data_IF_641370389478
#
_entry.id   IF_641370389478
#
_cell.length_a   1.000
_cell.length_b   1.000
_cell.length_c   1.000
_cell.angle_alpha   90.00
_cell.angle_beta   90.00
_cell.angle_gamma   90.00
#
_symmetry.space_group_name_H-M   'P 1'
#
loop_
_entity.id
_entity.type
_entity.pdbx_description
1 polymer ?
#
# COMPACT_ATOMS: atom_id res chain seq x y z
N UNK A 1 -19.26 21.95 -16.12
CA UNK A 1 -17.76 21.00 -16.75
C UNK A 1 -16.68 22.22 -16.08
N UNK A 2 -16.38 21.96 -14.97
CA UNK A 2 -14.91 22.85 -14.76
C UNK A 2 -14.11 22.42 -14.67
N UNK A 3 -13.10 24.00 -15.49
CA UNK A 3 -11.96 23.10 -15.52
C UNK A 3 -10.57 22.97 -14.34
N UNK A 4 -10.52 22.33 -14.54
CA UNK A 4 -9.28 21.49 -14.21
C UNK A 4 -8.27 22.09 -14.50
N UNK A 5 -7.79 23.48 -13.39
CA UNK A 5 -6.26 24.01 -13.99
C UNK A 5 -5.20 23.11 -13.09
N UNK A 6 -5.13 22.01 -14.12
CA UNK A 6 -3.81 21.05 -13.40
C UNK A 6 -2.59 21.77 -14.06
N UNK A 7 -1.61 22.27 -12.99
CA UNK A 7 -0.66 22.26 -13.69
C UNK A 7 0.45 21.18 -14.26
N UNK A 8 1.00 21.25 -15.35
CA UNK A 8 1.64 20.28 -16.08
C UNK A 8 2.71 19.88 -15.44
N UNK A 9 2.76 18.45 -15.54
CA UNK A 9 3.79 17.94 -15.05
C UNK A 9 5.16 18.63 -15.30
N UNK A 10 5.48 19.22 -15.94
CA UNK A 10 6.34 19.94 -16.50
C UNK A 10 6.61 21.42 -15.00
N UNK A 11 5.59 22.35 -15.18
CA UNK A 11 5.48 23.02 -14.03
C UNK A 11 5.53 22.57 -12.84
N UNK A 12 5.10 20.87 -12.79
CA UNK A 12 4.99 20.31 -11.08
C UNK A 12 6.25 20.02 -10.86
N UNK A 13 7.12 19.57 -12.12
CA UNK A 13 8.81 19.20 -11.64
C UNK A 13 9.77 20.52 -11.22
N UNK A 14 9.68 21.65 -12.79
CA UNK A 14 10.19 22.65 -12.60
C UNK A 14 9.97 23.55 -10.77
N UNK A 15 8.62 23.64 -10.46
CA UNK A 15 8.42 24.17 -8.98
C UNK A 15 9.42 23.19 -7.95
N UNK A 16 9.33 21.86 -8.10
CA UNK A 16 9.55 21.01 -6.87
C UNK A 16 11.01 21.18 -7.14
N UNK A 17 12.01 21.37 -7.93
CA UNK A 17 13.58 21.47 -8.50
C UNK A 17 13.64 22.81 -7.46
N UNK A 18 12.76 23.99 -7.95
CA UNK A 18 12.83 25.21 -7.25
C UNK A 18 13.25 25.32 -6.12
N UNK A 19 12.08 24.63 -5.23
CA UNK A 19 11.78 24.80 -3.95
C UNK A 19 13.29 23.76 -3.54
N UNK A 20 13.48 22.34 -4.09
CA UNK A 20 15.06 21.90 -3.16
C UNK A 20 16.06 22.64 -3.40
N UNK A 21 16.53 23.31 -4.55
CA UNK A 21 17.35 24.00 -4.87
C UNK A 21 17.81 25.10 -3.86
N UNK A 22 16.30 25.88 -3.78
CA UNK A 22 16.49 26.98 -2.79
C UNK A 22 16.52 26.65 -1.25
N UNK A 23 16.04 25.22 -0.64
CA UNK A 23 16.31 24.80 0.69
C UNK A 23 17.84 24.73 0.37
N UNK A 24 18.63 24.12 -0.67
CA UNK A 24 19.99 23.67 -0.53
C UNK A 24 20.81 25.17 -1.02
N UNK A 25 20.17 25.88 -1.19
CA UNK A 25 21.12 27.76 -1.22
C UNK A 25 21.61 27.87 -2.64
N UNK A 26 21.62 26.88 -3.46
CA UNK A 26 21.71 26.57 -4.28
C UNK A 26 21.58 27.81 -5.44
N UNK A 27 22.28 28.65 -6.62
CA UNK A 27 21.65 29.63 -7.55
C UNK A 27 21.48 28.99 -8.55
N UNK A 28 20.74 29.50 -9.65
CA UNK A 28 20.59 28.82 -10.59
C UNK A 28 21.89 28.99 -11.55
N UNK A 29 22.52 29.88 -11.58
CA UNK A 29 23.75 29.83 -11.85
C UNK A 29 25.13 28.90 -11.79
N UNK A 30 24.77 28.62 -10.67
CA UNK A 30 25.42 27.38 -10.26
C UNK A 30 25.25 25.60 -10.67
N UNK A 31 23.94 25.80 -10.93
CA UNK A 31 22.91 24.36 -11.40
C UNK A 31 23.57 24.57 -12.77
N UNK A 32 23.54 25.87 -13.20
CA UNK A 32 23.54 26.01 -15.13
C UNK A 32 25.61 25.56 -15.34
N UNK A 33 26.03 25.88 -14.49
CA UNK A 33 27.62 25.43 -14.74
C UNK A 33 27.64 24.26 -14.69
N UNK A 34 27.46 23.47 -13.22
CA UNK A 34 27.63 21.63 -13.13
C UNK A 34 26.90 20.92 -14.46
N UNK A 35 25.84 21.61 -14.78
CA UNK A 35 25.03 20.65 -15.90
C UNK A 35 25.67 21.11 -17.70
N UNK A 36 26.43 22.24 -17.63
CA UNK A 36 27.09 22.91 -18.51
C UNK A 36 25.87 22.88 -19.81
N UNK A 37 25.08 23.95 -19.31
CA UNK A 37 23.40 24.71 -19.64
C UNK A 37 23.44 25.84 -19.37
N UNK A 38 22.90 26.64 -20.16
CA UNK A 38 22.51 28.16 -19.41
C UNK A 38 21.80 28.36 -18.72
N UNK A 39 21.95 29.63 -18.30
CA UNK A 39 20.86 29.97 -16.64
C UNK A 39 19.47 30.27 -16.83
N UNK A 40 19.09 30.57 -18.15
CA UNK A 40 18.15 31.11 -18.79
C UNK A 40 17.22 29.85 -19.00
N UNK A 41 18.17 28.81 -19.47
CA UNK A 41 17.60 27.46 -19.35
C UNK A 41 17.11 26.86 -18.31
N UNK A 42 17.91 26.54 -17.16
CA UNK A 42 17.34 26.54 -16.04
C UNK A 42 15.95 27.62 -15.30
N UNK A 43 16.29 28.84 -15.42
CA UNK A 43 14.91 29.61 -15.37
C UNK A 43 13.47 29.01 -15.89
N UNK A 44 14.11 28.55 -17.26
CA UNK A 44 12.55 28.21 -17.95
C UNK A 44 12.03 26.87 -17.81
N UNK A 45 13.21 25.85 -16.77
CA UNK A 45 12.56 24.69 -16.46
C UNK A 45 11.82 24.74 -15.02
N UNK A 46 12.69 26.06 -14.51
CA UNK A 46 11.73 25.74 -12.85
C UNK A 46 10.38 26.56 -12.95
N UNK A 47 10.12 27.71 -13.75
CA UNK A 47 8.80 28.10 -15.04
C UNK A 47 8.18 27.16 -14.75
N UNK A 48 8.37 25.64 -15.57
CA UNK A 48 7.55 24.87 -16.28
C UNK A 48 7.41 25.63 -18.18
N UNK A 49 8.00 25.94 -18.32
CA UNK A 49 8.30 26.81 -19.96
C UNK A 49 8.85 25.82 -20.65
N UNK A 50 9.65 24.86 -20.04
CA UNK A 50 10.68 24.07 -21.07
C UNK A 50 10.58 23.01 -19.84
N UNK A 51 9.75 21.98 -20.91
CA UNK A 51 10.03 20.55 -20.39
C UNK A 51 11.58 19.68 -20.31
N UNK A 52 12.39 19.52 -19.34
CA UNK A 52 13.15 18.36 -19.25
C UNK A 52 12.73 17.12 -20.01
N UNK A 53 13.81 16.32 -20.33
CA UNK A 53 13.94 15.03 -20.74
C UNK A 53 13.84 14.51 -19.77
N UNK A 54 13.61 12.79 -19.74
CA UNK A 54 14.07 12.08 -18.46
C UNK A 54 15.14 12.28 -17.32
N UNK A 55 16.28 12.09 -18.74
CA UNK A 55 17.63 11.89 -18.63
C UNK A 55 18.09 13.40 -17.66
N UNK A 56 17.36 14.18 -17.86
CA UNK A 56 18.18 15.40 -17.61
C UNK A 56 17.05 15.97 -16.26
N UNK A 57 16.13 14.93 -15.99
CA UNK A 57 15.53 15.41 -14.79
C UNK A 57 16.31 14.38 -13.52
N UNK A 58 16.81 13.39 -14.34
CA UNK A 58 17.42 12.41 -13.25
C UNK A 58 18.68 13.59 -12.91
N UNK A 59 19.83 14.20 -13.48
CA UNK A 59 20.58 14.83 -13.52
C UNK A 59 20.55 16.21 -12.76
N UNK A 60 19.56 16.54 -13.02
CA UNK A 60 19.18 18.16 -11.94
C UNK A 60 18.80 17.78 -10.62
N UNK A 61 17.80 16.15 -10.35
CA UNK A 61 17.98 16.53 -8.91
C UNK A 61 19.26 15.58 -8.06
N UNK A 62 19.92 14.82 -8.99
CA UNK A 62 21.49 14.38 -8.61
C UNK A 62 22.68 15.50 -8.17
N UNK A 63 22.15 16.42 -8.58
CA UNK A 63 23.07 17.53 -8.19
C UNK A 63 22.62 17.96 -6.43
N UNK A 64 21.30 17.61 -6.50
CA UNK A 64 21.24 17.80 -5.05
C UNK A 64 21.11 16.93 -3.86
N UNK A 65 21.61 15.57 -4.32
CA UNK A 65 21.88 14.70 -4.21
C UNK A 65 20.23 14.04 -3.52
N UNK A 66 19.46 13.71 -4.95
CA UNK A 66 18.24 13.48 -4.69
C UNK A 66 17.73 12.29 -5.86
N UNK A 67 17.11 11.31 -5.70
CA UNK A 67 16.56 10.79 -6.58
C UNK A 67 15.55 10.52 -7.12
N UNK A 68 14.96 11.11 -8.60
CA UNK A 68 13.43 11.22 -8.83
C UNK A 68 12.81 9.74 -8.96
N UNK A 69 11.83 9.16 -8.52
CA UNK A 69 10.74 8.18 -8.90
C UNK A 69 9.38 8.59 -9.13
N UNK A 70 9.54 8.05 -10.70
CA UNK A 70 7.88 8.09 -10.90
C UNK A 70 7.05 7.51 -10.63
N UNK A 71 6.06 7.48 -10.31
CA UNK A 71 4.89 6.56 -10.17
C UNK A 71 3.92 7.48 -10.51
N UNK A 72 2.43 6.39 -11.32
CA UNK A 72 1.55 7.09 -11.12
C UNK A 72 -0.03 7.17 -10.63
N UNK A 73 -1.20 8.27 -10.83
CA UNK A 73 -2.06 8.28 -9.54
C UNK A 73 -3.36 8.13 -10.38
N UNK A 74 -4.46 8.02 -9.98
CA UNK A 74 -5.66 7.51 -10.98
C UNK A 74 -6.14 9.04 -10.50
N UNK A 75 -6.67 9.05 -11.80
CA UNK A 75 -7.07 10.46 -12.26
C UNK A 75 -8.93 10.25 -12.41
N UNK A 76 -9.46 11.42 -12.10
CA UNK A 76 -11.32 11.75 -12.03
C UNK A 76 -11.62 10.77 -10.52
N UNK A 77 -13.05 9.66 -10.86
CA UNK A 77 -13.45 8.99 -10.17
C UNK A 77 -13.05 8.42 -9.13
N UNK A 78 -12.36 7.49 -9.46
CA UNK A 78 -11.27 7.11 -9.02
C UNK A 78 -9.71 7.67 -7.72
N UNK A 79 -10.03 8.57 -7.86
CA UNK A 79 -9.35 9.30 -7.29
C UNK A 79 -9.64 9.74 -5.76
N UNK A 80 -11.35 9.92 -6.43
CA UNK A 80 -12.49 10.75 -4.99
C UNK A 80 -12.76 9.18 -4.47
N UNK A 81 -12.75 8.23 -4.99
CA UNK A 81 -13.05 7.20 -4.71
C UNK A 81 -12.18 6.62 -3.64
N UNK A 82 -11.16 6.71 -3.98
CA UNK A 82 -9.96 6.65 -2.95
C UNK A 82 -9.86 7.62 -1.53
N UNK A 83 -9.82 9.01 -2.08
CA UNK A 83 -10.04 9.84 -1.05
C UNK A 83 -11.46 9.81 0.13
N UNK A 84 -11.85 9.05 -0.37
CA UNK A 84 -13.25 8.88 0.74
C UNK A 84 -13.17 7.71 1.23
N UNK A 85 -12.64 6.56 0.83
CA UNK A 85 -11.89 5.87 1.51
C UNK A 85 -11.06 6.03 2.84
N UNK A 86 -9.93 6.69 2.72
CA UNK A 86 -9.17 7.24 3.34
C UNK A 86 -10.15 7.95 4.61
N UNK A 87 -11.32 9.18 4.24
CA UNK A 87 -11.86 9.72 5.49
C UNK A 87 -12.58 8.94 5.56
N UNK A 88 -13.49 7.78 5.46
CA UNK A 88 -14.04 6.96 5.92
C UNK A 88 -13.28 6.49 6.83
N UNK A 89 -12.38 5.54 6.49
CA UNK A 89 -11.18 5.18 7.72
C UNK A 89 -10.62 6.30 8.80
N UNK A 90 -10.57 6.85 8.42
CA UNK A 90 -9.56 8.52 9.10
C UNK A 90 -11.11 8.47 10.29
N UNK A 91 -12.10 8.65 10.08
CA UNK A 91 -13.14 9.08 10.74
C UNK A 91 -13.53 8.11 11.30
N UNK A 92 -13.33 6.87 11.41
CA UNK A 92 -13.41 6.05 12.81
C UNK A 92 -13.49 6.26 14.17
N UNK A 93 -13.91 6.08 15.16
CA UNK A 93 -13.55 6.50 16.33
C UNK A 93 -12.57 5.02 16.62
N UNK A 94 -11.49 5.10 18.05
CA UNK A 94 -10.54 4.07 18.19
C UNK A 94 -11.57 2.34 18.52
N UNK A 95 -13.02 2.97 18.83
CA UNK A 95 -13.87 1.84 19.36
C UNK A 95 -14.40 1.20 18.25
N UNK A 96 -14.61 1.75 17.13
CA UNK A 96 -14.84 1.65 15.93
C UNK A 96 -14.24 0.67 15.12
N UNK A 97 -12.77 0.91 15.43
CA UNK A 97 -11.57 0.63 14.98
C UNK A 97 -11.10 -0.84 14.81
N UNK A 98 -11.40 -1.12 17.04
CA UNK A 98 -11.05 -2.03 17.43
C UNK A 98 -12.23 -3.15 17.03
N UNK A 99 -13.69 -2.85 16.79
CA UNK A 99 -14.59 -3.37 16.17
C UNK A 99 -14.25 -4.13 14.96
N UNK A 100 -13.80 -3.52 14.40
CA UNK A 100 -13.32 -3.84 12.97
C UNK A 100 -12.35 -5.34 13.30
N UNK A 101 -11.42 -5.22 13.89
CA UNK A 101 -10.50 -6.14 14.01
C UNK A 101 -10.89 -7.78 14.65
N UNK A 102 -12.18 -6.78 16.21
CA UNK A 102 -12.87 -8.06 16.72
C UNK A 102 -13.86 -8.76 15.96
N UNK A 103 -14.47 -8.14 14.67
CA UNK A 103 -15.25 -9.33 13.73
C UNK A 103 -14.48 -10.64 13.30
N UNK A 104 -12.93 -10.10 12.99
CA UNK A 104 -12.58 -11.56 12.76
C UNK A 104 -11.94 -12.16 14.13
N UNK A 105 -12.49 -11.97 15.36
CA UNK A 105 -11.91 -13.04 16.41
C UNK A 105 -12.31 -14.37 16.62
N UNK A 106 -13.36 -15.14 15.18
CA UNK A 106 -13.32 -16.23 15.47
C UNK A 106 -12.47 -16.99 14.44
N UNK A 107 -12.07 -16.10 13.20
CA UNK A 107 -11.41 -16.96 12.42
C UNK A 107 -10.00 -16.74 13.24
N UNK A 108 -9.46 -15.83 13.90
CA UNK A 108 -8.70 -16.06 14.57
C UNK A 108 -8.10 -17.55 15.90
N UNK A 109 -9.77 -17.53 16.90
CA UNK A 109 -9.04 -18.65 17.44
C UNK A 109 -9.38 -19.84 16.73
N UNK A 110 -9.88 -20.17 15.24
CA UNK A 110 -9.99 -20.86 14.66
C UNK A 110 -8.48 -21.68 14.09
N UNK A 111 -7.81 -20.56 13.67
CA UNK A 111 -6.40 -20.42 13.08
C UNK A 111 -5.36 -20.55 14.24
N UNK A 112 -5.64 -20.42 15.79
CA UNK A 112 -4.84 -20.67 16.75
C UNK A 112 -3.65 -21.45 16.74
N UNK A 113 -4.18 -22.64 16.32
CA UNK A 113 -2.72 -23.73 16.18
C UNK A 113 -2.11 -23.67 15.27
N UNK A 114 -1.92 -22.71 14.35
CA UNK A 114 -1.27 -22.65 12.97
C UNK A 114 -0.22 -21.54 13.09
N UNK A 115 1.08 -21.89 12.43
CA UNK A 115 2.17 -20.36 12.77
C UNK A 115 1.44 -19.93 11.54
N UNK A 116 1.26 -18.59 11.78
CA UNK A 116 0.69 -17.91 10.19
C UNK A 116 1.17 -15.93 11.36
N UNK A 117 1.23 -15.17 9.64
CA UNK A 117 1.44 -13.70 9.92
C UNK A 117 0.72 -13.24 8.91
N UNK A 118 -0.17 -11.94 9.76
CA UNK A 118 -1.03 -11.43 9.08
C UNK A 118 -0.58 -10.07 8.42
N UNK A 119 -0.92 -10.20 6.86
CA UNK A 119 -0.42 -9.47 6.18
C UNK A 119 -2.03 -8.27 5.21
N UNK A 120 -1.70 -8.06 4.44
CA UNK A 120 -2.42 -7.25 3.45
C UNK A 120 -3.21 -6.31 3.71
N UNK A 121 -4.11 -5.56 3.98
CA UNK A 121 -5.34 -4.65 3.73
C UNK A 121 -5.58 -4.88 5.77
N UNK A 122 -5.81 -5.75 6.29
CA UNK A 122 -6.31 -5.77 7.87
C UNK A 122 -4.66 -5.75 8.88
N UNK A 123 -3.31 -6.65 8.25
CA UNK A 123 -2.48 -6.14 8.59
C UNK A 123 -1.72 -4.77 8.68
N UNK A 124 -2.15 -3.73 7.17
CA UNK A 124 -1.55 -2.73 7.50
C UNK A 124 -2.81 -1.67 8.40
N UNK A 125 -4.36 -2.06 8.00
CA UNK A 125 -5.11 -1.24 9.00
C UNK A 125 -4.64 -1.81 10.97
N UNK A 126 -4.67 -2.08 11.14
CA UNK A 126 -3.79 -2.98 12.69
C UNK A 126 -2.60 -1.72 13.05
N UNK A 127 -2.01 -1.69 12.31
CA UNK A 127 -0.37 -0.76 12.19
C UNK A 127 -0.92 0.51 11.77
N UNK A 128 -2.53 1.37 12.09
CA UNK A 128 -2.81 3.09 11.66
C UNK A 128 -2.63 2.84 10.37
N UNK A 129 -2.65 2.38 9.27
CA UNK A 129 -2.81 2.61 8.23
C UNK A 129 -4.67 2.75 8.00
N UNK A 130 -5.11 3.91 7.27
CA UNK A 130 -6.08 3.92 6.83
C UNK A 130 -7.05 2.94 5.52
N UNK A 131 -6.94 1.91 5.69
CA UNK A 131 -7.18 1.28 5.10
C UNK A 131 -8.66 0.45 4.85
N UNK A 132 -9.31 0.39 3.94
CA UNK A 132 -10.73 -0.40 4.35
C UNK A 132 -10.01 -2.34 4.79
N UNK A 133 -10.60 -2.42 5.51
CA UNK A 133 -10.61 -3.85 6.40
C UNK A 133 -11.69 -4.53 4.81
N UNK A 134 -11.50 -5.37 4.25
CA UNK A 134 -12.91 -6.63 3.31
C UNK A 134 -12.13 -8.04 3.49
N UNK A 135 -11.59 -8.15 4.20
CA UNK A 135 -11.02 -9.97 4.43
C UNK A 135 -9.99 -10.41 5.33
N UNK A 136 -9.32 -11.52 5.17
CA UNK A 136 -7.93 -11.80 6.04
C UNK A 136 -6.73 -12.11 4.83
N UNK A 137 -5.67 -11.08 5.10
CA UNK A 137 -4.68 -11.58 4.39
C UNK A 137 -3.58 -12.44 4.98
N UNK A 138 -3.16 -13.89 4.99
CA UNK A 138 -2.09 -14.47 5.97
C UNK A 138 -1.07 -14.43 4.96
N UNK A 139 0.15 -15.03 5.62
CA UNK A 139 1.49 -15.79 5.28
C UNK A 139 1.26 -16.93 5.70
N UNK A 140 1.51 -18.10 5.49
CA UNK A 140 1.90 -19.45 5.66
C UNK A 140 2.86 -20.26 5.70
N UNK A 141 3.75 -20.97 6.19
CA UNK A 141 4.86 -21.65 5.37
C UNK A 141 4.37 -23.23 4.88
N UNK A 142 5.17 -23.23 4.20
CA UNK A 142 4.51 -24.67 3.41
C UNK A 142 4.83 -26.01 4.25
N UNK A 143 6.12 -25.53 4.98
CA UNK A 143 5.34 -27.51 5.96
C UNK A 143 4.17 -27.38 6.93
N UNK A 144 3.52 -25.86 7.24
CA UNK A 144 2.63 -25.92 8.87
C UNK A 144 1.43 -26.06 7.38
N UNK A 145 0.96 -26.25 6.14
CA UNK A 145 0.06 -26.27 5.29
C UNK A 145 -1.00 -27.54 5.82
N UNK A 146 -0.17 -28.75 6.14
CA UNK A 146 -1.13 -29.57 7.15
C UNK A 146 -1.62 -29.68 8.63
N UNK A 147 -1.19 -28.54 9.45
CA UNK A 147 -1.60 -27.76 10.78
C UNK A 147 -2.85 -27.05 9.91
N UNK A 148 -2.39 -26.52 8.68
CA UNK A 148 -3.88 -25.58 8.39
C UNK A 148 -5.03 -26.30 7.69
N UNK A 149 -4.73 -27.44 6.94
CA UNK A 149 -5.43 -28.56 6.47
C UNK A 149 -6.27 -28.99 7.50
N UNK A 150 -6.01 -29.36 8.58
CA UNK A 150 -6.76 -29.89 9.99
C UNK A 150 -7.80 -28.77 10.35
N UNK A 151 -7.64 -27.94 10.58
CA UNK A 151 -8.68 -26.69 10.97
C UNK A 151 -9.27 -26.56 9.44
N UNK A 152 -8.74 -26.67 8.58
CA UNK A 152 -10.31 -26.75 7.63
C UNK A 152 -10.93 -27.64 7.45
N UNK A 153 -10.34 -29.29 7.83
CA UNK A 153 -11.17 -30.35 7.59
C UNK A 153 -12.21 -30.15 9.39
N UNK A 154 -11.88 -29.68 10.25
CA UNK A 154 -12.85 -29.53 11.69
C UNK A 154 -13.58 -28.15 11.62
N UNK A 155 -13.51 -27.49 10.38
CA UNK A 155 -14.54 -26.41 9.89
C UNK A 155 -15.27 -26.21 8.82
N UNK A 156 -16.19 -25.82 8.48
CA UNK A 156 -17.03 -25.80 7.67
C UNK A 156 -16.23 -24.25 6.97
N UNK A 157 -15.39 -24.89 6.02
CA UNK A 157 -14.72 -23.94 4.65
C UNK A 157 -14.74 -24.46 3.53
N UNK A 158 -15.21 -23.51 2.74
CA UNK A 158 -15.00 -23.33 1.57
C UNK A 158 -14.00 -23.21 0.63
N UNK A 159 -13.53 -23.55 -0.18
CA UNK A 159 -12.41 -22.92 -1.47
C UNK A 159 -12.87 -22.42 -2.56
N UNK A 160 -12.34 -21.44 -3.14
CA UNK A 160 -12.67 -20.46 -4.27
C UNK A 160 -12.68 -21.01 -5.47
N UNK A 161 -13.59 -21.63 -6.01
CA UNK A 161 -13.55 -22.05 -7.26
C UNK A 161 -13.64 -21.57 -8.62
N UNK A 162 -12.37 -21.43 -9.25
CA UNK A 162 -12.22 -20.29 -10.14
C UNK A 162 -13.35 -20.21 -11.51
N UNK A 163 -13.45 -21.83 -11.65
CA UNK A 163 -14.48 -22.15 -12.87
C UNK A 163 -15.39 -21.73 -12.70
N UNK A 164 -16.45 -22.00 -10.84
CA UNK A 164 -17.47 -21.08 -11.08
C UNK A 164 -18.00 -20.22 -10.11
N UNK A 165 -16.90 -19.11 -10.67
CA UNK A 165 -16.62 -17.69 -9.57
C UNK A 165 -17.38 -17.91 -8.10
N UNK A 166 -17.27 -19.06 -7.14
CA UNK A 166 -18.00 -18.61 -6.03
C UNK A 166 -17.18 -20.13 -4.99
N UNK A 167 -17.67 -20.06 -3.67
CA UNK A 167 -16.80 -20.88 -2.76
C UNK A 167 -18.36 -22.17 -2.27
N UNK A 168 -17.93 -22.92 -3.55
CA UNK A 168 -18.55 -24.35 -3.63
C UNK A 168 -18.25 -25.27 -4.83
N UNK A 169 -17.69 -26.38 -4.42
CA UNK A 169 -17.67 -27.41 -4.97
C UNK A 169 -15.77 -27.84 -5.81
N UNK A 170 -15.00 -26.93 -4.74
CA UNK A 170 -13.50 -27.27 -5.02
C UNK A 170 -13.07 -28.26 -3.52
N UNK A 171 -11.88 -28.77 -3.90
CA UNK A 171 -11.79 -29.16 -2.39
C UNK A 171 -10.96 -28.70 -1.71
N UNK A 172 -11.13 -29.01 -0.25
CA UNK A 172 -10.87 -27.53 0.67
C UNK A 172 -9.58 -27.71 1.05
N UNK A 173 -8.26 -28.46 0.60
CA UNK A 173 -7.26 -29.13 1.06
C UNK A 173 -6.43 -27.77 0.48
N UNK A 174 -5.37 -27.42 1.70
CA UNK A 174 -4.28 -26.71 0.68
C UNK A 174 -3.10 -26.73 0.03
N UNK A 175 -2.97 -28.13 0.12
CA UNK A 175 -1.70 -28.71 -0.37
C UNK A 175 -2.37 -28.77 -2.03
N UNK A 176 -3.71 -28.83 -2.35
CA UNK A 176 -4.26 -28.90 -3.54
C UNK A 176 -4.03 -27.73 -4.61
N UNK A 177 -3.79 -27.99 -5.95
CA UNK A 177 -2.80 -27.07 -6.82
C UNK A 177 -4.93 -26.10 -6.71
N UNK A 178 -4.52 -24.88 -7.17
CA UNK A 178 -5.25 -23.51 -7.48
C UNK A 178 -5.23 -22.29 -6.49
N UNK A 179 -6.25 -21.64 -6.97
CA UNK A 179 -6.40 -20.49 -5.79
C UNK A 179 -6.44 -20.54 -4.49
N UNK A 180 -5.26 -19.82 -4.06
CA UNK A 180 -5.28 -20.12 -2.54
C UNK A 180 -6.30 -18.93 -1.19
N UNK A 181 -7.31 -19.09 -1.75
CA UNK A 181 -8.78 -18.31 -1.32
C UNK A 181 -9.83 -19.51 -0.70
N UNK A 182 -10.29 -19.34 0.95
CA UNK A 182 -10.80 -19.86 1.35
C UNK A 182 -12.28 -18.78 1.97
N UNK A 183 -13.64 -19.49 1.83
CA UNK A 183 -13.92 -18.86 2.85
C UNK A 183 -14.19 -19.75 4.12
N UNK A 184 -13.59 -18.82 5.22
CA UNK A 184 -13.63 -19.39 6.43
C UNK A 184 -14.91 -19.02 7.37
N UNK A 185 -15.62 -19.10 8.11
CA UNK A 185 -16.80 -18.78 8.26
C UNK A 185 -17.55 -17.17 7.63
N UNK A 186 -17.79 -16.82 8.09
CA UNK A 186 -18.20 -15.42 6.86
C UNK A 186 -17.27 -14.51 6.52
N UNK A 187 -15.72 -14.92 6.86
CA UNK A 187 -14.71 -14.03 6.85
C UNK A 187 -14.05 -15.11 5.45
N UNK A 188 -13.47 -13.94 4.33
CA UNK A 188 -12.80 -14.56 3.19
C UNK A 188 -11.29 -14.32 3.58
N UNK A 189 -10.48 -15.02 3.36
CA UNK A 189 -9.46 -16.00 3.54
C UNK A 189 -8.79 -16.02 2.41
N UNK A 190 -7.31 -15.19 2.36
CA UNK A 190 -6.05 -15.50 1.20
C UNK A 190 -5.12 -15.25 1.80
N UNK A 191 -4.29 -16.81 1.48
CA UNK A 191 -3.00 -17.10 1.99
C UNK A 191 -1.73 -16.74 0.96
N UNK A 192 -0.86 -16.69 1.43
CA UNK A 192 0.14 -16.35 0.33
C UNK A 192 0.77 -18.16 1.35
N UNK A 193 1.89 -18.55 0.72
CA UNK A 193 2.64 -19.95 0.73
C UNK A 193 3.80 -19.16 0.72
N UNK A 194 4.76 -19.53 1.24
CA UNK A 194 6.10 -18.93 1.97
C UNK A 194 6.65 -20.57 2.39
N UNK A 195 8.21 -20.46 2.12
CA UNK A 195 8.94 -21.54 2.56
C UNK A 195 9.54 -21.16 3.97
N UNK A 196 9.45 -20.03 4.30
CA UNK A 196 9.31 -20.50 6.09
C UNK A 196 8.54 -18.86 6.27
N UNK A 197 7.69 -18.91 7.32
CA UNK A 197 6.58 -17.54 7.84
C UNK A 197 7.81 -16.45 7.33
N UNK A 198 7.49 -15.47 7.04
CA UNK A 198 8.03 -13.87 6.85
C UNK A 198 8.30 -13.21 8.42
N UNK A 199 9.37 -12.38 8.44
CA UNK A 199 9.51 -11.47 9.27
C UNK A 199 7.92 -10.63 9.66
N UNK A 200 7.73 -10.58 11.07
CA UNK A 200 6.76 -10.44 11.61
C UNK A 200 7.38 -9.66 12.75
N UNK A 201 6.40 -8.40 12.90
CA UNK A 201 6.31 -7.38 14.56
C UNK A 201 4.87 -8.06 15.62
N UNK A 202 4.53 -7.86 16.67
CA UNK A 202 3.94 -8.16 17.12
C UNK A 202 2.96 -6.52 17.54
N UNK A 203 1.56 -6.83 17.05
CA UNK A 203 0.57 -5.35 17.08
C UNK A 203 -0.11 -5.99 18.21
N UNK A 204 -0.54 -5.31 19.25
CA UNK A 204 -1.52 -5.39 20.23
C UNK A 204 -2.98 -4.57 19.55
N UNK A 205 -3.98 -5.34 19.26
CA UNK A 205 -5.24 -5.23 19.16
C UNK A 205 -6.81 -5.85 19.34
N UNK A 206 -7.74 -5.24 19.69
CA UNK A 206 -8.84 -6.02 20.46
C UNK A 206 -8.52 -7.01 21.63
N UNK A 207 -7.35 -6.59 21.96
CA UNK A 207 -7.42 -7.77 23.34
C UNK A 207 -6.56 -9.03 23.00
N UNK A 208 -5.74 -8.60 21.73
CA UNK A 208 -4.87 -9.86 21.09
C UNK A 208 -3.86 -9.61 20.62
N UNK A 209 -2.64 -10.12 20.69
CA UNK A 209 -1.22 -10.07 19.93
C UNK A 209 -0.98 -10.50 18.62
N UNK A 210 -1.35 -9.79 17.76
CA UNK A 210 -0.69 -10.44 16.43
C UNK A 210 0.01 -10.44 16.04
N UNK A 211 1.04 -11.66 14.99
CA UNK A 211 1.88 -11.56 14.40
C UNK A 211 1.96 -11.06 12.81
N UNK A 212 2.29 -9.52 12.88
CA UNK A 212 1.49 -8.76 11.86
C UNK A 212 3.08 -8.47 10.92
N UNK A 213 3.31 -8.64 8.97
CA UNK A 213 4.11 -8.23 8.48
C UNK A 213 4.41 -6.75 8.85
N UNK A 214 5.33 -6.77 8.88
CA UNK A 214 5.91 -4.69 8.44
C UNK A 214 5.42 -4.08 7.80
N UNK A 215 4.70 -2.89 7.99
CA UNK A 215 3.84 -1.68 6.88
C UNK A 215 4.17 -1.60 6.01
N UNK A 216 6.26 -1.86 6.13
CA UNK A 216 7.14 -1.29 4.72
C UNK A 216 6.77 -2.12 4.18
N UNK A 217 6.82 -4.19 4.29
CA UNK A 217 6.46 -4.92 3.50
C UNK A 217 5.34 -5.08 3.08
N UNK A 218 4.29 -4.71 3.70
CA UNK A 218 3.00 -4.83 3.22
C UNK A 218 2.58 -3.97 2.04
N UNK A 219 3.34 -2.48 2.00
CA UNK A 219 3.29 -1.77 1.14
C UNK A 219 3.80 -2.00 -0.09
N UNK A 220 5.67 -2.92 0.17
CA UNK A 220 5.95 -3.32 -1.27
C UNK A 220 5.11 -4.13 -1.97
N UNK A 221 4.26 -5.26 -1.05
CA UNK A 221 3.62 -6.06 -1.59
C UNK A 221 2.47 -6.01 -1.98
N UNK A 222 1.39 -4.86 -1.44
CA UNK A 222 0.16 -4.78 -1.82
C UNK A 222 0.19 -3.44 -2.68
N UNK A 223 -0.13 -3.18 -4.08
CA UNK A 223 -0.10 -1.94 -4.27
C UNK A 223 -1.17 -0.98 -4.51
N UNK A 224 -2.63 -1.28 -3.75
CA UNK A 224 -3.50 -0.66 -3.18
C UNK A 224 -3.06 -0.61 -2.02
N UNK A 225 -2.59 -1.03 -1.23
CA UNK A 225 -1.94 -0.36 0.24
C UNK A 225 -1.11 0.88 0.28
N UNK A 226 -0.28 0.86 -1.09
CA UNK A 226 1.16 1.66 -0.96
C UNK A 226 0.75 2.49 -1.71
N UNK A 227 -0.54 2.66 -2.89
CA UNK A 227 -1.50 3.61 -3.21
C UNK A 227 -2.33 4.59 -2.19
N UNK A 228 -2.43 3.63 -1.34
CA UNK A 228 -3.57 4.97 0.04
C UNK A 228 -2.81 5.58 1.00
N UNK A 229 -1.39 4.87 1.14
CA UNK A 229 -0.36 5.45 2.21
C UNK A 229 0.29 6.41 0.97
N UNK A 230 0.59 6.50 0.27
CA UNK A 230 1.19 7.48 -0.25
C UNK A 230 0.09 9.00 -0.32
N UNK A 231 -1.29 8.39 -0.92
CA UNK A 231 -2.00 9.87 -0.91
C UNK A 231 -2.24 10.12 -0.04
N UNK A 232 -2.10 9.59 1.46
CA UNK A 232 -2.16 10.03 2.62
C UNK A 232 -1.26 11.20 3.17
N UNK A 233 -0.20 10.43 2.95
CA UNK A 233 0.91 11.23 3.16
C UNK A 233 0.86 12.78 2.19
N UNK A 234 0.70 12.49 1.18
CA UNK A 234 0.75 13.27 0.23
C UNK A 234 -0.56 14.98 0.72
N UNK A 235 -1.58 14.12 1.34
CA UNK A 235 -2.58 14.97 1.90
C UNK A 235 -1.98 15.62 3.36
N UNK A 236 -1.46 14.81 4.19
CA UNK A 236 -0.89 15.50 5.18
C UNK A 236 0.08 16.71 4.85
N UNK A 237 0.92 16.60 4.36
CA UNK A 237 1.88 17.45 3.24
C UNK A 237 1.02 18.51 3.18
N UNK A 238 0.00 18.79 2.11
CA UNK A 238 -0.72 19.80 1.63
C UNK A 238 -1.06 20.51 2.93
N UNK A 239 -1.81 20.33 4.17
CA UNK A 239 -2.08 20.48 4.92
C UNK A 239 -1.21 21.49 5.86
N UNK A 240 -0.07 21.32 6.02
CA UNK A 240 1.28 21.67 6.73
C UNK A 240 2.00 22.72 5.81
N UNK A 241 1.43 23.36 4.47
CA UNK A 241 1.84 23.80 3.75
C UNK A 241 1.53 24.97 3.41
#
# INVERSE_FOLDING_TARGET
MSRMSTASLASRLGWRFHNERLRRRMSQARVAEILHVSQQWVSQVERGVRAPTADVIERLFAILDLKVTVDVEPIGPDLVALDDEIDDVLSLSDDDRLAVVDSFHLAFDELATVPWVLSGRLGAFVQGAPVRVVRLDLAVAEPDLDLLAAVFDSRSCDRWNERLTDYYGAAVHPRLPGPMRWLLGPNELWLEVTNRLPPSITVAAAGRYLPVRPLADIEARYPSVAQIMRRTRTRTRVIHS
#
